data_IF_609525384330
#
_entry.id   IF_609525384330
#
_cell.length_a   1.000
_cell.length_b   1.000
_cell.length_c   1.000
_cell.angle_alpha   90.00
_cell.angle_beta   90.00
_cell.angle_gamma   90.00
#
_symmetry.space_group_name_H-M   'P 1'
#
loop_
_entity.id
_entity.type
_entity.pdbx_description
1 polymer ?
#
# COMPACT_ATOMS: atom_id res chain seq x y z
N UNK A 1 27.10 4.83 -7.46
CA UNK A 1 26.61 4.84 -5.90
C UNK A 1 27.42 4.82 -4.30
N UNK A 2 27.74 5.85 -3.47
CA UNK A 2 28.91 5.95 -2.71
C UNK A 2 28.23 4.78 -1.66
N UNK A 3 29.51 4.03 -1.30
CA UNK A 3 29.33 3.56 -0.38
C UNK A 3 28.03 3.74 1.44
N UNK A 4 28.48 5.03 1.46
CA UNK A 4 27.52 5.44 2.46
C UNK A 4 25.94 5.15 2.35
N UNK A 5 25.39 5.64 1.10
CA UNK A 5 24.34 5.66 0.57
C UNK A 5 23.77 4.18 0.03
N UNK A 6 24.52 2.96 0.19
CA UNK A 6 24.27 1.76 -0.10
C UNK A 6 24.14 1.01 1.43
N UNK A 7 25.02 1.52 2.46
CA UNK A 7 24.44 1.19 3.55
C UNK A 7 23.59 1.49 4.54
N UNK A 8 22.84 3.26 3.84
CA UNK A 8 21.95 3.72 4.88
C UNK A 8 20.54 2.91 3.86
N UNK A 9 20.59 2.43 2.55
CA UNK A 9 19.40 1.90 2.25
C UNK A 9 19.76 0.48 3.03
N UNK A 10 20.49 -0.28 3.06
CA UNK A 10 20.64 -1.80 4.08
C UNK A 10 19.90 -1.54 5.31
N UNK A 11 20.15 -0.42 6.01
CA UNK A 11 19.44 0.14 7.34
C UNK A 11 18.41 0.18 6.75
N UNK A 12 17.79 1.14 6.01
CA UNK A 12 16.74 1.29 5.62
C UNK A 12 15.49 -0.04 5.86
N UNK A 13 16.42 -0.81 4.43
CA UNK A 13 15.42 -2.10 4.34
C UNK A 13 15.24 -2.97 5.60
N UNK A 14 16.11 -2.93 6.35
CA UNK A 14 16.13 -3.67 7.71
C UNK A 14 15.03 -3.18 8.80
N UNK A 15 14.95 -1.42 8.65
CA UNK A 15 14.31 -1.21 9.53
C UNK A 15 12.71 -1.26 8.99
N UNK A 16 12.30 -1.59 7.78
CA UNK A 16 11.05 -1.89 7.10
C UNK A 16 10.65 -3.00 7.47
N UNK A 17 11.59 -4.11 7.20
CA UNK A 17 11.15 -5.56 7.71
C UNK A 17 10.84 -5.55 9.31
N UNK A 18 11.52 -5.38 9.63
CA UNK A 18 11.46 -4.54 11.62
C UNK A 18 11.63 -3.36 12.14
N UNK A 19 10.34 -3.06 12.15
CA UNK A 19 9.81 -0.91 12.74
C UNK A 19 10.51 -1.17 14.08
N UNK A 20 10.82 -2.32 14.69
CA UNK A 20 11.26 -2.39 16.14
C UNK A 20 12.58 -2.55 16.10
N UNK A 21 13.61 -2.76 15.46
CA UNK A 21 15.00 -2.43 15.18
C UNK A 21 15.37 -1.16 15.38
N UNK A 22 16.57 -1.90 16.24
CA UNK A 22 17.40 -1.03 17.14
C UNK A 22 17.64 0.26 16.28
N UNK A 23 17.13 1.51 17.15
CA UNK A 23 17.12 2.97 17.21
C UNK A 23 18.94 3.26 16.70
N UNK A 24 19.80 2.60 17.43
CA UNK A 24 20.81 2.46 16.49
C UNK A 24 21.18 2.38 14.89
N UNK A 25 20.24 1.71 14.16
CA UNK A 25 20.58 1.92 12.97
C UNK A 25 19.42 3.34 12.01
N UNK A 26 18.58 3.30 12.95
CA UNK A 26 17.83 4.56 12.51
C UNK A 26 18.72 5.72 12.42
N UNK A 27 19.62 5.82 13.77
CA UNK A 27 20.60 6.81 14.09
C UNK A 27 21.64 6.56 12.75
N UNK A 28 21.95 5.45 12.16
CA UNK A 28 23.10 5.61 11.66
C UNK A 28 22.65 6.05 10.13
N UNK A 29 21.58 5.58 9.69
CA UNK A 29 20.84 5.88 8.29
C UNK A 29 20.77 7.48 8.12
N UNK A 30 20.39 7.93 9.51
CA UNK A 30 20.60 9.54 9.31
C UNK A 30 22.34 10.28 9.21
N UNK A 31 22.46 9.86 9.94
CA UNK A 31 23.72 9.96 10.21
C UNK A 31 24.78 10.59 9.05
N UNK A 32 24.66 9.02 8.08
CA UNK A 32 25.04 8.47 6.81
C UNK A 32 24.73 9.59 6.15
N UNK A 33 23.12 9.72 5.81
CA UNK A 33 22.37 10.44 4.87
C UNK A 33 22.53 12.13 4.83
N UNK A 34 22.94 12.22 6.32
CA UNK A 34 23.20 13.74 6.07
C UNK A 34 24.48 14.09 6.30
N UNK A 35 25.19 13.07 6.61
CA UNK A 35 26.56 13.48 5.96
C UNK A 35 26.82 13.72 4.55
N UNK A 36 25.89 12.94 3.59
CA UNK A 36 26.10 12.89 2.00
C UNK A 36 25.44 13.96 1.92
N UNK A 37 24.37 14.54 2.20
CA UNK A 37 23.58 15.48 1.63
C UNK A 37 24.04 17.10 2.12
N UNK A 38 25.02 17.30 3.15
CA UNK A 38 25.68 18.08 3.82
C UNK A 38 26.78 18.75 2.57
N UNK A 39 27.38 17.35 1.64
CA UNK A 39 28.48 17.72 1.07
C UNK A 39 27.66 17.81 -1.02
N UNK A 40 26.82 17.39 -1.08
CA UNK A 40 25.89 17.21 -2.47
C UNK A 40 24.37 17.52 -1.87
N UNK A 41 23.87 18.70 -1.64
CA UNK A 41 22.75 18.80 -1.24
C UNK A 41 21.49 18.36 -2.33
N UNK A 42 21.53 17.95 -3.46
CA UNK A 42 21.08 17.39 -4.37
C UNK A 42 20.97 16.17 -4.60
N UNK A 43 21.75 15.64 -4.08
CA UNK A 43 21.67 14.22 -4.51
C UNK A 43 20.41 13.05 -4.43
N UNK A 44 20.41 12.85 -5.40
CA UNK A 44 19.16 12.36 -5.70
C UNK A 44 18.36 11.37 -4.62
N UNK A 45 19.31 9.81 -5.08
CA UNK A 45 19.31 8.83 -4.16
C UNK A 45 18.83 8.78 -3.07
N UNK A 46 20.23 9.99 -2.23
CA UNK A 46 20.10 10.30 -0.63
C UNK A 46 19.07 11.31 0.04
N UNK A 47 18.27 12.04 -0.84
CA UNK A 47 17.22 12.36 -1.23
C UNK A 47 15.86 11.71 -1.15
N UNK A 48 16.31 10.71 -1.68
CA UNK A 48 14.97 9.78 -2.01
C UNK A 48 14.65 8.73 -0.37
N UNK A 49 16.14 7.98 0.20
CA UNK A 49 16.01 7.39 1.44
C UNK A 49 15.81 8.37 2.45
N UNK A 50 16.27 9.41 2.18
CA UNK A 50 16.23 10.86 3.25
C UNK A 50 14.90 10.56 3.92
N UNK A 51 13.51 11.30 2.64
CA UNK A 51 12.25 10.84 2.42
C UNK A 51 11.61 9.71 2.77
N UNK A 52 12.24 8.51 2.74
CA UNK A 52 11.74 7.24 2.89
C UNK A 52 12.07 7.24 4.16
N UNK A 53 13.08 7.22 4.91
CA UNK A 53 13.35 7.06 6.39
C UNK A 53 12.27 8.29 7.30
N UNK A 54 12.53 9.59 6.87
CA UNK A 54 11.33 10.21 7.51
C UNK A 54 10.35 10.22 7.29
N UNK A 55 9.15 9.26 5.94
CA UNK A 55 8.00 9.04 5.98
C UNK A 55 7.76 8.10 6.52
N UNK A 56 8.42 6.68 6.87
CA UNK A 56 8.37 5.81 6.98
C UNK A 56 8.44 4.76 7.94
N UNK A 57 9.35 5.98 8.58
CA UNK A 57 10.18 5.34 9.70
C UNK A 57 10.55 6.62 11.17
N UNK A 58 10.56 8.04 10.78
CA UNK A 58 10.37 9.05 11.78
C UNK A 58 8.51 9.45 11.88
N UNK A 59 7.97 9.06 10.78
CA UNK A 59 6.39 9.55 10.77
C UNK A 59 6.51 11.00 10.79
N UNK A 60 7.04 11.45 9.73
CA UNK A 60 6.87 13.44 9.71
C UNK A 60 7.13 13.26 8.53
N UNK A 61 5.41 13.78 7.80
CA UNK A 61 5.35 13.02 6.32
C UNK A 61 5.23 15.33 5.90
N UNK A 62 5.09 16.04 6.91
CA UNK A 62 5.38 17.36 6.47
C UNK A 62 6.92 17.54 6.01
N UNK A 63 7.69 16.82 7.08
CA UNK A 63 9.30 17.30 6.84
C UNK A 63 9.74 16.11 5.46
N UNK A 64 9.33 15.31 5.39
CA UNK A 64 9.46 14.60 3.98
C UNK A 64 9.05 14.76 2.49
N UNK A 65 8.12 15.97 2.64
CA UNK A 65 7.99 16.52 1.21
C UNK A 65 8.85 16.71 0.73
N UNK A 66 9.80 17.76 1.11
CA UNK A 66 10.82 18.80 0.68
C UNK A 66 12.07 17.34 0.54
N UNK A 67 12.51 16.17 0.52
CA UNK A 67 13.22 15.57 0.54
C UNK A 67 12.77 14.75 -0.76
N UNK A 68 11.64 14.32 -1.24
CA UNK A 68 10.61 13.73 -2.60
C UNK A 68 11.29 15.20 -3.33
N UNK A 69 10.56 16.17 -3.37
CA UNK A 69 10.72 16.78 -4.27
C UNK A 69 12.16 16.93 -5.04
N UNK A 70 13.49 16.99 -3.88
CA UNK A 70 14.20 16.86 -4.45
C UNK A 70 15.12 15.67 -4.91
N UNK A 71 14.09 14.69 -4.84
CA UNK A 71 14.83 13.36 -5.51
C UNK A 71 13.95 13.28 -6.76
N UNK A 72 13.03 14.15 -7.24
CA UNK A 72 12.33 14.19 -8.44
C UNK A 72 13.24 13.93 -10.24
N UNK A 73 14.46 13.70 -9.64
CA UNK A 73 15.09 13.68 -10.99
C UNK A 73 15.47 12.31 -11.69
N UNK A 74 14.80 11.04 -10.99
CA UNK A 74 14.98 10.01 -11.57
C UNK A 74 13.62 9.11 -11.31
N UNK A 75 13.58 8.13 -11.83
CA UNK A 75 11.54 7.45 -11.77
C UNK A 75 11.69 7.05 -10.25
N UNK A 76 12.33 6.34 -9.55
CA UNK A 76 11.72 6.11 -8.10
C UNK A 76 11.54 7.19 -7.49
N UNK A 77 12.32 8.57 -7.56
CA UNK A 77 11.81 9.53 -6.95
C UNK A 77 10.10 10.25 -7.64
N UNK A 78 9.95 9.94 -8.39
CA UNK A 78 8.69 10.32 -9.00
C UNK A 78 7.44 9.42 -8.83
N UNK A 79 7.87 7.50 -8.19
CA UNK A 79 7.25 6.90 -7.96
C UNK A 79 6.74 7.20 -6.26
N UNK A 80 7.91 7.49 -5.40
CA UNK A 80 7.68 7.35 -3.99
C UNK A 80 6.76 8.58 -4.08
N UNK A 81 7.47 9.80 -4.70
CA UNK A 81 6.23 11.05 -4.55
C UNK A 81 5.03 11.31 -4.73
N UNK A 82 4.68 10.16 -5.81
CA UNK A 82 3.18 10.41 -6.30
C UNK A 82 2.81 9.19 -5.30
N UNK A 83 2.93 8.37 -4.44
CA UNK A 83 2.36 7.74 -3.24
C UNK A 83 2.19 8.69 -2.35
N UNK A 84 3.20 9.29 -1.57
CA UNK A 84 3.29 10.56 -1.04
C UNK A 84 2.20 11.55 -0.97
N UNK A 85 2.01 12.24 -2.06
CA UNK A 85 0.83 13.03 -2.85
C UNK A 85 -0.61 12.05 -2.44
N UNK A 86 -0.50 11.03 -3.08
CA UNK A 86 -1.85 9.58 -2.58
C UNK A 86 -2.33 9.87 -1.45
N UNK A 87 -1.25 9.45 -0.31
CA UNK A 87 -1.68 9.55 1.29
C UNK A 87 -1.71 10.66 1.42
N UNK A 88 -1.52 12.21 1.11
CA UNK A 88 -1.86 13.16 1.67
C UNK A 88 -3.14 13.74 0.66
N UNK A 89 -4.33 12.83 -0.20
CA UNK A 89 -5.39 13.25 -0.84
C UNK A 89 -5.34 13.84 -1.96
N UNK A 90 -3.90 14.02 -2.44
CA UNK A 90 -3.70 14.90 -3.85
C UNK A 90 -3.62 13.64 -4.91
N UNK A 91 -4.49 13.37 -5.47
CA UNK A 91 -4.73 12.52 -6.18
C UNK A 91 -4.46 12.60 -7.87
N UNK A 92 -4.61 14.23 -8.09
CA UNK A 92 -4.19 14.71 -9.70
C UNK A 92 -2.61 14.58 -9.30
N UNK A 93 -2.36 15.24 -8.10
CA UNK A 93 -0.37 14.98 -8.41
C UNK A 93 0.07 13.79 -8.41
N UNK A 94 -0.39 12.92 -7.55
CA UNK A 94 -0.38 11.18 -7.38
C UNK A 94 -0.10 10.72 -8.90
N UNK A 95 -1.21 11.23 -10.06
CA UNK A 95 -1.55 10.35 -11.38
C UNK A 95 -0.43 11.22 -12.37
N UNK A 96 -0.40 12.51 -11.88
CA UNK A 96 0.67 12.93 -12.54
C UNK A 96 2.71 12.58 -12.60
N UNK A 97 2.90 12.63 -10.99
CA UNK A 97 4.02 11.86 -10.84
C UNK A 97 3.85 10.21 -11.26
N UNK A 98 3.18 10.03 -10.93
CA UNK A 98 3.00 8.24 -11.87
C UNK A 98 3.37 7.81 -13.09
N UNK A 99 2.60 8.56 -13.62
CA UNK A 99 2.69 8.42 -14.82
C UNK A 99 3.93 8.97 -15.61
N UNK A 100 5.07 9.92 -14.75
CA UNK A 100 6.65 10.19 -15.20
C UNK A 100 7.37 9.10 -14.95
N UNK A 101 7.05 8.15 -13.64
CA UNK A 101 7.38 7.39 -13.08
C UNK A 101 7.21 6.18 -14.45
N UNK A 102 6.25 5.63 -15.13
CA UNK A 102 6.27 5.24 -16.41
C UNK A 102 7.10 5.34 -17.34
N UNK A 103 7.06 6.91 -17.53
CA UNK A 103 7.95 7.11 -18.80
C UNK A 103 9.03 7.41 -18.05
N UNK A 104 9.85 6.95 -17.14
CA UNK A 104 11.69 6.79 -16.88
C UNK A 104 11.66 5.58 -16.45
N UNK A 105 10.98 4.55 -16.66
CA UNK A 105 11.02 3.17 -15.87
C UNK A 105 10.12 2.30 -17.11
N UNK A 106 10.69 1.65 -17.65
CA UNK A 106 9.98 0.71 -18.31
C UNK A 106 9.05 -0.25 -17.76
N UNK A 107 9.38 -0.87 -16.73
CA UNK A 107 8.94 -1.75 -15.79
C UNK A 107 7.75 -1.10 -14.98
N UNK A 108 7.48 0.46 -14.94
CA UNK A 108 6.66 0.79 -13.94
C UNK A 108 5.15 0.76 -14.28
N UNK A 109 5.03 0.05 -15.77
CA UNK A 109 3.52 -0.50 -16.17
C UNK A 109 3.25 -1.34 -15.21
N UNK A 110 4.26 -2.61 -14.51
CA UNK A 110 3.69 -3.53 -13.68
C UNK A 110 3.52 -3.91 -12.44
N UNK A 111 3.84 -1.93 -12.03
CA UNK A 111 4.00 -1.91 -10.35
C UNK A 111 2.95 -1.84 -9.68
N UNK A 112 2.41 -2.45 -8.77
CA UNK A 112 1.25 -2.62 -7.26
C UNK A 112 0.86 -0.98 -7.33
N UNK A 113 1.93 0.02 -7.17
CA UNK A 113 1.66 1.25 -6.95
C UNK A 113 1.02 1.79 -8.46
N UNK A 114 0.79 1.74 -9.19
CA UNK A 114 -0.25 2.25 -10.47
C UNK A 114 -1.07 2.02 -10.27
N UNK A 115 -1.78 0.54 -10.17
CA UNK A 115 -3.10 0.20 -10.34
C UNK A 115 -3.27 0.73 -8.88
N UNK A 116 -2.89 0.50 -7.93
CA UNK A 116 -3.45 1.43 -6.70
C UNK A 116 -3.39 2.78 -6.49
N UNK A 117 -3.25 3.65 -7.45
CA UNK A 117 -3.06 4.85 -7.81
C UNK A 117 -4.49 5.17 -8.60
N UNK A 118 -4.72 3.98 -9.58
CA UNK A 118 -5.94 4.53 -10.47
C UNK A 118 -7.16 4.44 -9.60
N UNK A 119 -6.50 3.11 -8.81
CA UNK A 119 -8.17 2.71 -7.86
C UNK A 119 -8.30 3.80 -6.65
N UNK A 120 -7.29 4.06 -5.91
CA UNK A 120 -7.20 5.64 -5.33
C UNK A 120 -8.20 6.70 -5.93
N UNK A 121 -7.72 6.98 -6.93
CA UNK A 121 -8.34 8.49 -7.27
C UNK A 121 -9.70 7.83 -8.71
N UNK A 122 -10.25 7.18 -8.22
CA UNK A 122 -11.62 6.88 -8.75
C UNK A 122 -11.92 6.42 -9.92
N UNK A 123 -10.55 5.79 -11.15
CA UNK A 123 -10.62 6.06 -11.88
C UNK A 123 -10.73 4.14 -12.89
N UNK A 124 -11.60 3.74 -12.31
CA UNK A 124 -11.98 2.29 -12.57
C UNK A 124 -11.73 1.44 -13.22
N UNK A 125 -12.62 2.15 -14.30
CA UNK A 125 -12.87 1.47 -16.02
C UNK A 125 -11.43 1.76 -16.78
N UNK A 126 -11.01 3.29 -16.63
CA UNK A 126 -9.45 3.39 -17.24
C UNK A 126 -8.69 2.44 -16.68
N UNK A 127 -8.66 2.34 -15.11
CA UNK A 127 -7.90 1.19 -14.99
C UNK A 127 -7.78 -0.31 -15.44
N UNK A 128 -8.94 -1.04 -15.70
CA UNK A 128 -9.76 -1.93 -16.19
C UNK A 128 -9.29 -2.15 -17.30
N UNK A 129 -9.55 -1.15 -18.04
CA UNK A 129 -8.87 -0.92 -19.31
C UNK A 129 -7.63 -1.27 -19.71
N UNK A 130 -6.24 -0.69 -19.20
CA UNK A 130 -5.14 -0.85 -18.69
C UNK A 130 -4.68 -2.05 -18.29
N UNK A 131 -5.17 -2.69 -17.44
CA UNK A 131 -4.83 -4.03 -17.07
C UNK A 131 -5.33 -5.57 -18.09
N UNK A 132 -6.63 -4.97 -18.36
CA UNK A 132 -6.64 -6.18 -19.30
C UNK A 132 -5.74 -5.91 -20.83
N UNK A 133 -5.35 -5.09 -21.10
CA UNK A 133 -4.23 -4.80 -22.40
C UNK A 133 -3.36 -5.71 -21.72
N UNK A 134 -2.76 -6.12 -20.34
CA UNK A 134 -1.78 -6.39 -19.99
C UNK A 134 -1.74 -8.10 -20.23
N UNK A 135 -2.94 -9.07 -20.29
CA UNK A 135 -3.30 -10.12 -20.19
C UNK A 135 -3.12 -11.11 -20.41
N UNK A 136 -2.31 -10.52 -21.68
CA UNK A 136 -1.73 -11.40 -22.60
C UNK A 136 -0.05 -12.01 -21.85
N UNK A 137 0.18 -11.13 -21.05
CA UNK A 137 1.73 -11.05 -20.51
C UNK A 137 1.45 -11.10 -18.94
N UNK A 138 0.48 -11.09 -18.61
CA UNK A 138 0.34 -10.72 -17.27
C UNK A 138 -0.76 -11.84 -16.17
N UNK A 139 -1.07 -12.98 -16.87
CA UNK A 139 -1.91 -13.99 -16.61
C UNK A 139 -1.52 -15.02 -15.93
N UNK A 140 -0.08 -15.18 -15.42
CA UNK A 140 0.88 -15.59 -14.82
C UNK A 140 1.07 -14.87 -13.13
N UNK A 141 0.60 -13.56 -13.28
CA UNK A 141 1.44 -12.47 -12.03
C UNK A 141 0.28 -12.49 -11.18
N UNK A 142 0.69 -13.06 -9.74
CA UNK A 142 -0.38 -12.70 -8.93
C UNK A 142 -0.69 -11.56 -8.47
N UNK A 143 0.25 -10.10 -9.13
CA UNK A 143 -0.10 -8.91 -9.08
C UNK A 143 -1.21 -8.05 -9.94
N UNK A 144 -1.27 -8.98 -11.07
CA UNK A 144 -2.31 -8.56 -12.27
C UNK A 144 -3.62 -9.39 -11.34
N UNK A 145 -3.70 -10.26 -10.74
CA UNK A 145 -4.80 -10.65 -10.10
C UNK A 145 -5.38 -9.74 -8.91
N UNK A 146 -4.31 -9.60 -8.15
CA UNK A 146 -4.91 -8.87 -7.42
C UNK A 146 -5.57 -7.46 -7.56
N UNK A 147 -4.91 -7.18 -8.37
CA UNK A 147 -5.72 -5.91 -9.14
C UNK A 147 -6.91 -5.73 -9.78
N UNK A 148 -7.08 -6.41 -10.27
CA UNK A 148 -8.42 -7.24 -11.48
C UNK A 148 -9.03 -7.18 -10.03
N UNK A 149 -9.10 -8.18 -8.76
CA UNK A 149 -10.00 -8.07 -7.89
C UNK A 149 -10.43 -7.08 -7.42
N UNK A 150 -9.57 -5.97 -7.03
CA UNK A 150 -9.56 -4.72 -6.47
C UNK A 150 -10.71 -3.85 -7.35
N UNK A 151 -10.22 -3.58 -8.51
CA UNK A 151 -11.40 -3.57 -9.72
C UNK A 151 -12.07 -3.23 -10.04
N UNK A 152 -12.83 -4.82 -9.60
CA UNK A 152 -14.00 -5.64 -9.94
C UNK A 152 -14.93 -5.41 -8.86
N UNK A 153 -14.30 -5.17 -7.75
CA UNK A 153 -14.95 -4.92 -6.49
C UNK A 153 -15.25 -3.46 -6.09
N UNK A 154 -14.35 -2.36 -6.81
CA UNK A 154 -14.75 -1.23 -6.74
C UNK A 154 -16.28 -0.63 -7.84
N UNK A 155 -15.85 -2.07 -8.80
CA UNK A 155 -17.00 -1.38 -10.11
C UNK A 155 -18.42 -2.58 -9.56
N UNK A 156 -18.53 -3.06 -8.71
CA UNK A 156 -19.60 -4.44 -8.36
C UNK A 156 -19.78 -5.59 -8.76
N UNK A 157 -18.83 -5.55 -9.66
CA UNK A 157 -18.50 -6.49 -10.53
C UNK A 157 -17.95 -8.00 -9.81
N UNK A 158 -19.11 -8.15 -8.53
CA UNK A 158 -18.80 -8.83 -7.56
C UNK A 158 -18.10 -10.60 -7.80
N UNK A 159 -18.62 -11.53 -8.71
CA UNK A 159 -18.30 -12.35 -9.16
C UNK A 159 -16.78 -12.25 -10.04
N UNK A 160 -16.71 -11.43 -10.92
CA UNK A 160 -15.63 -11.40 -11.65
C UNK A 160 -14.15 -11.18 -10.27
N UNK A 161 -14.80 -10.10 -9.15
CA UNK A 161 -13.82 -10.39 -7.76
C UNK A 161 -13.61 -11.61 -7.28
N UNK A 162 -14.26 -12.27 -7.24
CA UNK A 162 -14.37 -13.49 -6.84
C UNK A 162 -13.87 -14.30 -7.15
N UNK A 163 -13.76 -14.47 -8.53
CA UNK A 163 -12.62 -15.30 -9.56
C UNK A 163 -11.29 -14.84 -9.20
N UNK A 164 -11.16 -13.83 -9.36
CA UNK A 164 -9.59 -13.10 -8.81
C UNK A 164 -9.32 -13.49 -7.91
N UNK A 165 -10.17 -13.23 -6.42
CA UNK A 165 -9.41 -13.76 -5.40
C UNK A 165 -9.33 -15.10 -5.39
N UNK A 166 -9.66 -16.32 -5.98
CA UNK A 166 -9.87 -17.64 -5.69
C UNK A 166 -8.37 -17.64 -6.69
N UNK A 167 -8.32 -17.06 -7.36
CA UNK A 167 -6.77 -17.28 -7.77
C UNK A 167 -5.57 -17.13 -7.00
N UNK A 168 -6.20 -15.90 -6.24
CA UNK A 168 -4.82 -15.23 -5.12
C UNK A 168 -4.68 -16.54 -4.65
N UNK A 169 -6.07 -16.79 -3.80
CA UNK A 169 -5.59 -18.16 -2.84
C UNK A 169 -5.18 -19.13 -2.96
N UNK A 170 -5.20 -19.48 -4.39
CA UNK A 170 -4.61 -20.75 -4.57
C UNK A 170 -3.08 -20.90 -4.77
N UNK A 171 -2.43 -19.53 -5.60
CA UNK A 171 -1.45 -19.27 -5.69
C UNK A 171 -0.62 -18.97 -4.35
N UNK A 172 -1.27 -18.58 -3.36
CA UNK A 172 -1.12 -18.06 -2.20
C UNK A 172 -1.03 -19.68 -1.21
N UNK A 173 -1.98 -20.64 -1.82
CA UNK A 173 -1.26 -22.26 -1.03
C UNK A 173 -2.58 -22.62 -0.06
N UNK A 174 -3.76 -22.10 0.13
CA UNK A 174 -4.99 -22.70 -0.28
C UNK A 174 -5.50 -23.63 -0.53
N UNK A 175 -5.36 -24.73 0.50
CA UNK A 175 -5.96 -26.22 -0.08
C UNK A 175 -7.22 -26.00 -0.90
N UNK A 176 -7.53 -27.23 -1.55
CA UNK A 176 -8.80 -27.42 -1.90
C UNK A 176 -10.02 -27.40 -1.24
N UNK A 177 -9.71 -27.79 0.25
CA UNK A 177 -10.98 -27.80 1.09
C UNK A 177 -10.93 -26.38 2.08
N UNK A 178 -9.90 -25.52 1.74
CA UNK A 178 -9.76 -24.21 2.47
C UNK A 178 -10.93 -23.43 1.08
N UNK A 179 -10.50 -23.64 -0.19
CA UNK A 179 -11.06 -22.73 -0.86
C UNK A 179 -13.00 -23.12 -0.99
N UNK A 180 -12.91 -24.61 -0.78
CA UNK A 180 -14.48 -24.96 -0.93
C UNK A 180 -14.96 -23.89 0.27
N UNK A 181 -14.51 -24.09 1.62
CA UNK A 181 -14.88 -23.03 2.23
C UNK A 181 -15.57 -21.62 2.03
N UNK A 182 -14.22 -21.23 1.13
CA UNK A 182 -14.60 -19.80 0.99
C UNK A 182 -15.60 -19.82 -0.28
N UNK A 183 -15.61 -20.21 -1.05
CA UNK A 183 -16.94 -20.92 -2.32
C UNK A 183 -18.37 -21.11 -1.17
N UNK A 184 -18.12 -21.69 -0.39
CA UNK A 184 -19.50 -21.61 0.57
C UNK A 184 -19.72 -20.60 1.14
N UNK A 185 -18.48 -19.47 1.90
CA UNK A 185 -19.08 -18.54 2.11
C UNK A 185 -19.71 -17.19 1.18
N UNK A 186 -18.87 -17.23 -0.25
CA UNK A 186 -19.62 -16.49 -1.02
C UNK A 186 -20.67 -16.59 -1.50
N UNK A 187 -21.15 -18.15 -1.31
CA UNK A 187 -22.78 -18.40 -1.88
C UNK A 187 -23.41 -18.14 -0.77
N UNK A 188 -22.95 -17.92 0.22
CA UNK A 188 -24.14 -17.62 1.50
C UNK A 188 -24.26 -16.16 1.45
N UNK A 189 -23.03 -16.04 1.13
CA UNK A 189 -23.31 -13.79 1.83
C UNK A 189 -22.41 -12.90 0.72
N UNK A 190 -21.79 -13.57 -0.48
CA UNK A 190 -21.32 -12.97 -1.22
C UNK A 190 -19.39 -12.56 -0.70
N UNK A 191 -19.21 -11.60 -1.28
CA UNK A 191 -17.97 -10.83 -0.89
C UNK A 191 -17.61 -10.54 0.81
N UNK A 192 -18.99 -10.25 1.04
CA UNK A 192 -18.89 -10.00 2.58
C UNK A 192 -18.80 -11.20 3.61
N UNK A 193 -19.38 -12.64 3.19
CA UNK A 193 -19.05 -13.67 3.59
C UNK A 193 -18.02 -14.24 3.39
N UNK A 194 -17.03 -14.21 2.73
CA UNK A 194 -15.96 -14.76 2.25
C UNK A 194 -15.11 -13.91 3.21
N UNK A 195 -15.12 -11.97 2.99
CA UNK A 195 -14.09 -11.24 4.34
C UNK A 195 -14.14 -12.02 5.67
N UNK A 196 -15.41 -12.15 6.18
CA UNK A 196 -15.92 -12.89 7.71
C UNK A 196 -14.84 -13.81 7.43
N UNK A 197 -15.02 -14.99 6.82
CA UNK A 197 -14.12 -15.98 6.79
C UNK A 197 -12.93 -15.64 6.92
N UNK A 198 -12.38 -15.09 5.36
CA UNK A 198 -10.80 -14.37 6.31
C UNK A 198 -10.58 -13.31 7.56
N UNK A 199 -11.66 -12.93 8.31
CA UNK A 199 -11.30 -12.40 9.21
C UNK A 199 -11.40 -13.30 10.79
N UNK A 200 -12.04 -14.80 10.45
CA UNK A 200 -12.00 -15.09 11.87
C UNK A 200 -11.90 -16.39 11.52
N UNK A 201 -11.37 -17.08 10.53
CA UNK A 201 -11.59 -18.46 10.19
C UNK A 201 -10.39 -19.01 9.11
N UNK A 202 -9.75 -17.96 8.49
CA UNK A 202 -8.88 -18.37 7.92
C UNK A 202 -7.16 -19.25 8.39
N UNK A 203 -6.79 -19.80 8.43
CA UNK A 203 -6.05 -20.69 9.03
C UNK A 203 -4.39 -20.36 8.63
N UNK A 204 -4.38 -20.09 7.70
CA UNK A 204 -3.26 -19.34 6.73
C UNK A 204 -3.10 -18.12 6.96
N UNK A 205 -3.68 -17.08 7.04
CA UNK A 205 -3.32 -15.57 6.87
C UNK A 205 -2.38 -15.12 6.12
N UNK A 206 -2.39 -15.44 5.05
CA UNK A 206 -1.88 -14.98 4.02
C UNK A 206 -2.02 -13.98 3.70
N UNK A 207 -1.14 -13.61 3.24
CA UNK A 207 -0.96 -11.88 2.31
C UNK A 207 -1.33 -12.32 0.65
N UNK A 208 -2.67 -12.06 0.61
CA UNK A 208 -3.49 -12.22 -0.66
C UNK A 208 -3.54 -10.85 -1.49
N UNK A 209 -3.18 -10.03 -1.00
CA UNK A 209 -3.00 -8.58 -2.49
C UNK A 209 -3.58 -7.59 -0.74
N UNK A 210 -3.52 -7.81 0.19
CA UNK A 210 -4.38 -6.93 1.33
C UNK A 210 -3.15 -6.90 2.28
N UNK A 211 -1.89 -7.05 2.53
CA UNK A 211 -1.22 -6.45 3.14
C UNK A 211 -1.02 -7.65 4.07
N UNK A 212 -0.04 -7.57 5.25
CA UNK A 212 -0.16 -8.67 6.71
C UNK A 212 -0.85 -8.18 7.44
N UNK A 213 -1.57 -8.66 8.67
CA UNK A 213 -2.14 -8.57 9.82
C UNK A 213 -1.24 -7.94 10.36
N UNK A 214 -1.59 -6.73 11.53
CA UNK A 214 -2.86 -6.18 11.63
C UNK A 214 -3.55 -5.16 10.01
N UNK A 215 -2.79 -5.19 9.53
CA UNK A 215 -3.82 -4.50 8.60
C UNK A 215 -4.94 -4.89 7.30
N UNK A 216 -4.53 -6.01 6.77
CA UNK A 216 -5.45 -6.83 6.27
C UNK A 216 -6.64 -7.33 6.76
N UNK A 217 -6.67 -7.36 8.19
CA UNK A 217 -7.26 -7.90 9.10
C UNK A 217 -8.36 -6.48 9.33
N UNK A 218 -8.00 -5.54 9.08
CA UNK A 218 -8.86 -3.81 9.53
C UNK A 218 -9.39 -4.16 8.13
N UNK A 219 -9.01 -4.21 6.79
CA UNK A 219 -9.86 -4.28 5.68
C UNK A 219 -10.68 -5.40 5.55
N UNK A 220 -10.62 -6.88 5.84
CA UNK A 220 -11.49 -7.50 5.88
C UNK A 220 -12.64 -7.53 7.09
N UNK A 221 -12.84 -6.96 8.19
CA UNK A 221 -13.19 -5.94 8.95
C UNK A 221 -14.38 -5.08 8.22
N UNK A 222 -13.81 -4.29 7.88
CA UNK A 222 -14.85 -3.44 7.17
C UNK A 222 -15.43 -4.04 5.93
N UNK A 223 -14.92 -5.21 4.99
CA UNK A 223 -15.92 -5.74 4.04
C UNK A 223 -16.50 -6.72 4.56
N UNK A 224 -16.74 -6.71 5.84
CA UNK A 224 -17.61 -8.19 6.85
C UNK A 224 -18.64 -7.14 7.10
N UNK A 225 -18.82 -6.11 7.30
CA UNK A 225 -19.83 -4.76 8.30
C UNK A 225 -19.17 -4.54 9.85
N UNK A 226 -17.77 -5.18 10.12
CA UNK A 226 -17.66 -4.99 11.25
C UNK A 226 -16.64 -3.82 11.39
N UNK A 227 -17.23 -2.80 11.65
CA UNK A 227 -16.88 -1.21 11.25
C UNK A 227 -15.62 -0.92 12.61
N UNK A 228 -16.20 -1.27 14.20
CA UNK A 228 -16.21 -1.09 15.05
C UNK A 228 -14.46 -1.84 15.33
N UNK A 229 -14.16 -3.24 14.97
CA UNK A 229 -13.36 -4.08 15.10
C UNK A 229 -12.18 -3.43 13.58
N UNK A 230 -12.64 -3.18 12.80
CA UNK A 230 -11.60 -2.36 11.31
C UNK A 230 -10.92 -1.91 12.11
N UNK A 231 -11.25 -0.49 12.87
CA UNK A 231 -10.68 0.56 13.54
C UNK A 231 -10.21 0.32 14.62
N UNK A 232 -10.46 -0.67 15.58
CA UNK A 232 -9.36 -1.39 16.32
C UNK A 232 -7.98 -2.38 15.44
N UNK A 233 -8.39 -2.45 14.58
CA UNK A 233 -6.95 -3.09 13.61
C UNK A 233 -6.07 -2.33 12.87
N UNK A 234 -7.10 -1.18 12.70
CA UNK A 234 -6.15 -0.11 11.84
C UNK A 234 -5.26 0.73 13.47
N UNK A 235 -5.79 0.88 14.41
CA UNK A 235 -4.79 1.78 15.49
C UNK A 235 -3.66 0.33 15.86
N UNK A 236 -3.47 -0.95 15.65
CA UNK A 236 -2.85 -1.99 15.92
C UNK A 236 -1.34 -1.60 14.98
N UNK A 237 -2.37 -1.51 13.75
CA UNK A 237 -1.56 -1.36 12.55
C UNK A 237 -0.28 0.14 12.88
N UNK A 238 -0.87 0.94 13.12
CA UNK A 238 -0.41 2.39 13.41
C UNK A 238 0.69 2.20 14.30
N UNK A 239 0.31 1.19 15.53
CA UNK A 239 1.02 1.27 16.71
C UNK A 239 2.09 0.32 16.35
N UNK A 240 2.22 -0.75 15.29
CA UNK A 240 2.96 -1.20 14.38
C UNK A 240 3.91 -0.81 13.43
N UNK A 241 3.61 0.38 13.41
CA UNK A 241 4.13 1.20 12.10
C UNK A 241 3.89 0.46 10.57
N UNK A 242 3.07 -0.33 10.55
CA UNK A 242 2.63 -1.01 8.97
C UNK A 242 2.60 -0.05 7.93
N UNK A 243 3.28 0.22 6.87
CA UNK A 243 3.47 1.28 6.30
C UNK A 243 2.31 1.32 5.47
N UNK A 244 1.52 0.92 5.13
CA UNK A 244 0.23 0.56 4.76
C UNK A 244 -1.07 1.86 5.46
N UNK A 245 -0.76 1.67 6.56
CA UNK A 245 -1.46 3.13 7.41
C UNK A 245 -1.54 4.35 6.74
N UNK A 246 -0.65 4.64 6.21
CA UNK A 246 -0.33 6.21 5.64
C UNK A 246 -1.61 6.17 4.48
N UNK A 247 -2.17 5.61 3.92
CA UNK A 247 -3.15 5.65 2.62
C UNK A 247 -4.67 5.12 3.46
N UNK A 248 -4.39 4.83 4.70
CA UNK A 248 -5.94 4.40 5.44
C UNK A 248 -6.95 5.47 5.47
N UNK A 249 -6.70 6.96 5.05
CA UNK A 249 -7.40 8.03 5.02
C UNK A 249 -8.31 8.37 3.43
N UNK A 250 -7.66 7.59 2.70
CA UNK A 250 -8.14 8.12 1.51
C UNK A 250 -8.20 6.99 0.73
N UNK A 251 -7.82 5.22 1.37
CA UNK A 251 -8.66 4.16 1.00
C UNK A 251 -10.27 4.10 0.69
N UNK A 252 -10.82 3.72 -0.24
CA UNK A 252 -12.40 3.27 -0.45
C UNK A 252 -12.27 2.59 0.73
N UNK A 253 -12.13 1.64 0.70
CA UNK A 253 -12.37 0.25 1.47
C UNK A 253 -12.83 1.22 2.81
N UNK A 254 -12.33 1.86 3.22
CA UNK A 254 -12.62 2.56 4.81
C UNK A 254 -13.64 3.42 4.60
N UNK A 255 -13.90 3.66 3.06
CA UNK A 255 -14.95 4.88 3.17
C UNK A 255 -16.17 4.71 4.88
N UNK A 256 -16.75 3.16 4.86
CA UNK A 256 -17.89 3.17 5.56
C UNK A 256 -17.42 4.19 6.46
N UNK A 257 -16.64 3.85 7.16
CA UNK A 257 -15.76 4.75 8.53
C UNK A 257 -15.69 6.08 8.71
N UNK A 258 -16.16 6.64 7.56
CA UNK A 258 -15.86 8.45 7.73
C UNK A 258 -16.87 8.51 8.81
N UNK A 259 -17.67 7.92 9.04
CA UNK A 259 -18.23 8.96 9.95
C UNK A 259 -18.59 8.45 11.57
N UNK A 260 -17.61 7.22 11.46
CA UNK A 260 -16.95 6.96 13.20
C UNK A 260 -15.97 7.57 13.54
N UNK A 261 -16.46 8.17 15.04
CA UNK A 261 -15.63 8.97 15.41
C UNK A 261 -14.33 8.66 15.72
N UNK A 262 -13.97 7.39 16.30
CA UNK A 262 -13.01 6.21 16.48
C UNK A 262 -12.22 6.79 15.38
N UNK A 263 -12.54 6.35 14.16
CA UNK A 263 -11.61 6.55 13.17
C UNK A 263 -11.19 7.82 12.38
N UNK A 264 -12.24 8.76 12.62
CA UNK A 264 -11.76 10.14 12.67
C UNK A 264 -10.54 10.59 13.57
N UNK A 265 -10.51 9.54 14.70
CA UNK A 265 -9.44 10.25 15.29
C UNK A 265 -8.16 9.52 15.07
N UNK A 266 -8.34 8.38 14.64
CA UNK A 266 -7.13 7.57 13.84
C UNK A 266 -6.48 7.97 12.98
N UNK A 267 -7.17 8.95 11.78
CA UNK A 267 -7.20 9.58 10.82
C UNK A 267 -6.18 10.92 11.55
N UNK A 268 -6.72 11.53 12.36
CA UNK A 268 -6.31 12.61 12.93
C UNK A 268 -4.11 12.66 13.84
N UNK A 269 -4.49 11.55 14.10
CA UNK A 269 -3.21 10.87 14.35
C UNK A 269 -1.94 10.23 13.23
N UNK A 270 -2.48 10.31 12.26
CA UNK A 270 -2.31 10.29 10.84
C UNK A 270 -0.94 10.98 10.75
N UNK A 271 -1.38 12.56 10.82
CA UNK A 271 -0.93 13.84 10.73
C UNK A 271 -0.53 13.90 8.83
N UNK A 272 -1.37 13.29 8.42
CA UNK A 272 -0.80 13.05 6.51
C UNK A 272 -1.60 14.37 6.11
N UNK A 273 -2.84 14.09 6.37
CA UNK A 273 -3.69 14.92 5.01
C UNK A 273 -3.70 16.16 5.41
N UNK A 274 -3.07 17.38 4.66
CA UNK A 274 -2.93 18.46 4.80
C UNK A 274 -4.94 19.14 4.35
N UNK A 275 -4.94 19.59 5.86
CA UNK A 275 -6.25 20.55 5.41
C UNK A 275 -6.22 21.68 4.90
#
# INVERSE_FOLDING_TARGET
MSAQIWLADAYLRQLQEDPSSSAHHRNRAHTLLKSVLAKAPEHLNANLLMAQLTLLIDFEPQAARRYFKAALGHAEGHHWYGQFLLATGDFQGALDHIEQYRLLDPNGYSSESVAWVYTMSQRHEAALDALLKLQPYSDTSRFYHTCLRTVYEQLGEVNKAFTQMLWVMQDAGYSPSLMAQVESAFARDGLSGVYRWLLHEDPLRADIGHYTPPMSLARYAVMAGEHDLAVAYLEQALDRRQQAVLWSAVDPVFTPLYQYPSYQHFVRRLDIITR
#
